data_IF_426318250230
#
_entry.id   IF_426318250230
#
_cell.length_a   1.000
_cell.length_b   1.000
_cell.length_c   1.000
_cell.angle_alpha   90.00
_cell.angle_beta   90.00
_cell.angle_gamma   90.00
#
_symmetry.space_group_name_H-M   'P 1'
#
loop_
_entity.id
_entity.type
_entity.pdbx_description
1 polymer ?
#
# COMPACT_ATOMS: atom_id res chain seq x y z
N UNK A 1 15.26 -7.53 8.42
CA UNK A 1 14.74 -6.52 6.94
C UNK A 1 13.42 -6.33 7.09
N UNK A 2 13.40 -5.20 6.96
CA UNK A 2 12.18 -4.76 6.53
C UNK A 2 10.92 -5.26 5.93
N UNK A 3 9.79 -5.56 6.41
CA UNK A 3 8.71 -6.52 5.82
C UNK A 3 7.11 -4.96 5.90
N UNK A 4 6.35 -5.64 4.95
CA UNK A 4 5.27 -5.10 4.62
C UNK A 4 4.40 -5.58 5.84
N UNK A 5 4.33 -6.85 6.51
CA UNK A 5 3.34 -7.22 7.36
C UNK A 5 2.18 -7.36 6.72
N UNK A 6 2.29 -8.22 5.47
CA UNK A 6 1.19 -8.27 4.62
C UNK A 6 0.77 -9.31 4.10
N UNK A 7 1.09 -10.62 4.51
CA UNK A 7 1.69 -11.87 4.49
C UNK A 7 2.40 -12.13 3.51
N UNK A 8 2.99 -13.60 2.95
CA UNK A 8 3.45 -14.32 2.04
C UNK A 8 3.44 -14.41 0.56
N UNK A 9 1.82 -14.17 0.45
CA UNK A 9 1.26 -14.20 -0.68
C UNK A 9 1.02 -12.67 -1.58
N UNK A 10 1.84 -12.76 -3.16
CA UNK A 10 1.52 -11.70 -3.61
C UNK A 10 0.31 -12.23 -4.72
N UNK A 11 -0.61 -11.12 -5.10
CA UNK A 11 -1.09 -11.82 -5.99
C UNK A 11 -1.58 -10.73 -7.24
N UNK A 12 -2.17 -11.25 -8.06
CA UNK A 12 -2.37 -10.43 -9.67
C UNK A 12 -2.82 -9.07 -9.26
N UNK A 13 -2.59 -8.25 -10.00
CA UNK A 13 -3.16 -6.60 -9.42
C UNK A 13 -3.97 -6.93 -11.11
N UNK A 14 -5.70 -7.44 -10.87
CA UNK A 14 -6.78 -7.77 -11.87
C UNK A 14 -7.57 -7.38 -10.79
N UNK A 15 -8.76 -6.79 -11.70
CA UNK A 15 -10.21 -6.66 -10.93
C UNK A 15 -10.90 -7.60 -10.41
N UNK A 16 -10.66 -9.01 -11.03
CA UNK A 16 -10.93 -10.39 -10.31
C UNK A 16 -10.91 -10.85 -9.32
N UNK A 17 -9.38 -10.39 -9.22
CA UNK A 17 -9.09 -10.31 -8.05
C UNK A 17 -9.07 -9.77 -7.06
N UNK A 18 -9.07 -8.52 -6.96
CA UNK A 18 -9.25 -8.00 -5.94
C UNK A 18 -10.74 -8.04 -5.22
N UNK A 19 -11.55 -7.93 -6.26
CA UNK A 19 -13.15 -8.07 -5.78
C UNK A 19 -13.45 -9.53 -5.21
N UNK A 20 -12.42 -10.69 -5.24
CA UNK A 20 -12.81 -11.94 -4.63
C UNK A 20 -11.47 -11.97 -3.30
N UNK A 21 -10.98 -10.87 -3.00
CA UNK A 21 -9.91 -10.83 -2.17
C UNK A 21 -10.73 -10.00 -1.17
N UNK A 22 -11.34 -8.44 -1.55
CA UNK A 22 -11.32 -7.39 -0.48
C UNK A 22 -13.04 -7.51 -0.68
N UNK A 23 -13.73 -6.73 0.87
CA UNK A 23 -14.92 -7.01 0.86
C UNK A 23 -14.96 -4.95 0.40
N UNK A 24 -16.30 -4.63 0.20
CA UNK A 24 -16.08 -3.30 -0.09
C UNK A 24 -16.47 -2.21 1.47
N UNK A 25 -15.92 -1.23 1.17
CA UNK A 25 -15.53 -0.33 2.48
C UNK A 25 -14.66 -0.31 3.41
N UNK A 26 -13.78 -1.14 3.38
CA UNK A 26 -12.55 -1.70 4.49
C UNK A 26 -11.14 -0.40 4.21
N UNK A 27 -10.63 -0.26 5.58
CA UNK A 27 -9.54 0.31 5.55
C UNK A 27 -8.28 -0.23 5.89
N UNK A 28 -7.47 0.03 4.76
CA UNK A 28 -6.20 -0.82 4.72
C UNK A 28 -5.32 0.21 3.86
N UNK A 29 -4.05 -1.02 3.91
CA UNK A 29 -3.17 -0.25 2.84
C UNK A 29 -2.56 -1.63 2.35
N UNK A 30 -1.64 -1.30 0.67
CA UNK A 30 -1.56 -1.86 0.05
C UNK A 30 -0.39 -2.02 -0.34
N UNK A 31 0.71 -2.71 -1.10
CA UNK A 31 2.00 -2.37 -1.74
C UNK A 31 1.97 -2.77 -3.26
N UNK A 32 2.32 -2.33 -4.53
CA UNK A 32 2.71 -2.38 -5.79
C UNK A 32 3.49 -2.86 -6.11
N UNK A 33 3.74 -3.57 -6.64
CA UNK A 33 4.73 -3.93 -7.70
C UNK A 33 5.29 -5.32 -8.18
N UNK A 34 6.64 -5.76 -8.22
CA UNK A 34 6.87 -6.53 -9.57
C UNK A 34 7.73 -7.89 -8.72
N UNK A 35 7.39 -9.02 -9.92
CA UNK A 35 8.23 -10.29 -9.08
C UNK A 35 9.49 -10.30 -9.42
N UNK A 36 10.30 -10.73 -8.67
CA UNK A 36 11.89 -10.77 -9.25
C UNK A 36 12.28 -12.11 -9.97
N UNK A 37 13.54 -12.31 -10.67
CA UNK A 37 13.55 -13.54 -10.87
C UNK A 37 13.45 -14.67 -9.90
N UNK A 38 14.30 -14.19 -8.55
CA UNK A 38 13.90 -15.80 -7.74
C UNK A 38 12.31 -15.67 -7.30
N UNK A 39 11.63 -15.01 -7.75
CA UNK A 39 10.17 -15.05 -7.78
C UNK A 39 9.80 -14.45 -5.99
N UNK A 40 10.40 -13.38 -5.91
CA UNK A 40 10.10 -12.51 -4.25
C UNK A 40 9.57 -11.56 -5.27
N UNK A 41 8.76 -10.89 -3.93
CA UNK A 41 8.10 -9.46 -4.35
C UNK A 41 8.71 -8.36 -4.04
N UNK A 42 8.72 -7.37 -5.20
CA UNK A 42 9.59 -5.93 -5.29
C UNK A 42 8.59 -5.01 -5.02
N UNK A 43 8.71 -4.38 -3.88
CA UNK A 43 8.10 -2.84 -3.58
C UNK A 43 8.53 -2.01 -4.36
N UNK A 44 7.10 -1.55 -5.48
CA UNK A 44 6.94 -0.24 -5.84
C UNK A 44 6.96 1.01 -5.55
N UNK A 45 5.45 0.58 -4.69
CA UNK A 45 4.66 1.94 -4.45
C UNK A 45 4.10 1.48 -3.11
N UNK A 46 3.41 1.73 -2.05
CA UNK A 46 2.77 1.71 -1.12
C UNK A 46 1.74 2.92 -1.30
N UNK A 47 0.60 2.19 -0.42
CA UNK A 47 -0.47 3.32 -0.19
C UNK A 47 -1.41 3.25 0.57
N UNK A 48 -2.47 3.80 1.26
CA UNK A 48 -3.36 3.26 2.20
C UNK A 48 -4.74 3.81 1.40
N UNK A 49 -5.95 3.54 1.93
CA UNK A 49 -7.21 3.85 2.09
C UNK A 49 -7.96 3.84 3.22
N UNK A 50 -8.88 5.10 3.25
CA UNK A 50 -9.29 5.63 4.37
C UNK A 50 -10.80 5.38 4.59
N UNK A 51 -10.64 4.49 3.11
CA UNK A 51 -12.77 4.48 2.94
C UNK A 51 -12.65 3.33 2.66
N UNK A 52 -12.41 2.74 1.42
CA UNK A 52 -12.68 1.37 0.42
C UNK A 52 -11.07 1.24 -0.11
N UNK A 53 -10.48 0.40 0.53
CA UNK A 53 -9.17 -0.06 0.05
C UNK A 53 -9.58 -1.14 -1.49
N UNK A 54 -10.74 -1.59 -1.74
CA UNK A 54 -10.78 -2.25 -2.99
C UNK A 54 -10.98 -1.26 -4.53
N UNK A 55 -11.81 -0.10 -3.99
CA UNK A 55 -11.88 0.74 -5.10
C UNK A 55 -10.52 1.62 -5.15
N UNK A 56 -9.83 1.66 -4.03
CA UNK A 56 -8.25 2.54 -4.10
C UNK A 56 -7.88 1.55 -5.05
N UNK A 57 -7.53 -0.43 -4.75
CA UNK A 57 -6.73 -0.59 -5.63
C UNK A 57 -7.58 -0.71 -7.22
N UNK A 58 -8.57 -0.70 -7.38
CA UNK A 58 -9.75 -0.67 -8.77
C UNK A 58 -8.93 0.45 -9.71
N UNK A 59 -9.02 1.61 -8.66
CA UNK A 59 -8.19 3.02 -9.76
C UNK A 59 -7.03 2.46 -9.92
N UNK A 60 -5.77 1.81 -9.32
CA UNK A 60 -5.03 1.52 -10.29
C UNK A 60 -4.91 1.08 -11.08
N UNK A 61 -5.85 0.13 -11.27
CA UNK A 61 -5.42 -0.68 -12.73
C UNK A 61 -5.49 0.20 -14.29
N UNK A 62 -6.65 1.76 -13.80
CA UNK A 62 -6.59 2.61 -14.56
C UNK A 62 -5.36 3.50 -14.81
N UNK A 63 -4.15 3.23 -13.88
CA UNK A 63 -2.93 3.84 -14.32
C UNK A 63 -2.15 3.41 -15.44
N UNK A 64 -1.34 4.69 -16.02
CA UNK A 64 -0.20 4.43 -17.43
C UNK A 64 0.35 3.24 -17.54
N UNK A 65 0.88 2.67 -16.83
CA UNK A 65 2.18 2.06 -16.24
C UNK A 65 1.37 1.05 -14.90
N UNK A 66 0.40 0.15 -15.05
CA UNK A 66 -0.01 -0.96 -13.60
C UNK A 66 1.21 -1.44 -13.57
N UNK A 67 0.88 -1.86 -12.12
CA UNK A 67 2.15 -3.17 -12.05
C UNK A 67 1.40 -4.52 -11.59
N UNK A 68 1.83 -5.06 -12.14
CA UNK A 68 1.44 -6.63 -12.05
C UNK A 68 1.28 -7.43 -10.70
N UNK A 69 1.59 -6.86 -9.42
CA UNK A 69 1.51 -8.03 -8.59
C UNK A 69 0.91 -6.70 -7.55
N UNK A 70 0.14 -7.34 -6.27
CA UNK A 70 0.04 -6.24 -5.33
C UNK A 70 0.10 -7.05 -4.20
N UNK A 71 0.33 -6.50 -2.95
CA UNK A 71 0.09 -7.07 -1.67
C UNK A 71 -1.14 -6.12 -0.80
N UNK A 72 -1.75 -6.87 0.57
CA UNK A 72 -2.49 -5.62 1.08
C UNK A 72 -2.85 -6.14 2.78
N UNK A 73 -3.32 -5.42 3.52
CA UNK A 73 -3.58 -5.32 4.62
C UNK A 73 -4.77 -4.69 5.23
N UNK A 74 -5.44 -5.13 6.30
CA UNK A 74 -6.95 -4.49 7.00
C UNK A 74 -6.23 -4.00 7.84
N UNK A 75 -6.79 -2.38 7.93
CA UNK A 75 -6.49 -2.06 9.12
C UNK A 75 -7.63 -1.42 10.51
N UNK A 76 -7.19 -1.39 11.69
CA UNK A 76 -8.70 -1.44 12.50
C UNK A 76 -9.14 -0.18 11.88
N UNK A 77 -8.44 0.95 12.29
CA UNK A 77 -8.81 2.66 11.54
C UNK A 77 -7.95 3.15 10.61
N UNK A 78 -8.43 4.43 10.34
CA UNK A 78 -7.89 5.61 9.50
C UNK A 78 -6.45 5.79 10.10
N UNK A 79 -6.33 5.79 11.82
CA UNK A 79 -4.62 6.39 12.17
C UNK A 79 -4.00 4.89 12.24
N UNK A 80 -4.21 3.78 12.16
CA UNK A 80 -3.25 2.97 12.09
C UNK A 80 -2.79 3.05 10.16
N UNK A 81 -3.84 2.54 9.35
CA UNK A 81 -3.70 2.89 8.46
C UNK A 81 -2.51 3.66 7.93
N UNK A 82 -2.81 4.94 8.89
CA UNK A 82 -1.82 6.38 8.32
C UNK A 82 -0.31 5.66 8.74
N UNK A 83 -0.29 5.24 9.74
CA UNK A 83 1.28 4.83 10.55
C UNK A 83 1.44 3.84 9.80
N UNK A 84 0.86 2.78 9.14
CA UNK A 84 1.61 1.76 8.63
C UNK A 84 2.15 2.49 7.42
N UNK A 85 1.21 2.74 7.06
CA UNK A 85 1.91 4.05 5.38
C UNK A 85 3.13 4.43 5.21
N UNK A 86 3.49 5.08 6.72
CA UNK A 86 4.40 5.92 6.68
C UNK A 86 5.62 4.99 7.56
N UNK A 87 5.50 3.83 7.86
CA UNK A 87 6.39 3.03 8.18
C UNK A 87 6.60 2.25 6.60
N UNK A 88 5.51 1.88 6.50
CA UNK A 88 6.18 0.99 4.31
C UNK A 88 6.79 1.94 3.93
N UNK A 89 6.35 2.96 3.55
CA UNK A 89 7.04 4.25 2.69
C UNK A 89 8.55 4.63 3.12
N UNK A 90 8.67 4.69 4.53
CA UNK A 90 10.17 4.94 5.05
C UNK A 90 11.13 3.39 5.17
N UNK A 91 10.58 2.44 5.36
CA UNK A 91 11.17 1.04 5.41
C UNK A 91 12.21 0.64 4.33
N UNK A 92 11.16 1.02 3.05
CA UNK A 92 11.48 0.33 1.63
C UNK A 92 11.81 1.65 0.79
N UNK A 93 12.65 2.41 1.62
CA UNK A 93 13.32 3.66 0.74
C UNK A 93 12.91 5.13 0.60
N UNK A 94 11.25 5.22 0.83
CA UNK A 94 11.07 6.47 0.59
C UNK A 94 11.06 6.90 -1.27
N UNK A 95 11.03 8.28 -1.41
CA UNK A 95 10.92 8.62 -2.31
C UNK A 95 12.11 8.42 -3.70
N UNK A 96 13.07 7.90 -2.82
CA UNK A 96 14.26 7.72 -3.26
C UNK A 96 14.42 5.70 -4.04
N UNK A 97 13.66 5.29 -3.42
CA UNK A 97 13.49 3.61 -3.94
C UNK A 97 12.15 3.40 -4.80
N UNK A 98 11.18 4.12 -3.87
CA UNK A 98 9.70 3.91 -4.25
C UNK A 98 9.28 4.90 -5.34
N UNK A 99 8.43 4.49 -6.08
CA UNK A 99 7.82 5.19 -7.40
C UNK A 99 6.77 6.14 -6.44
N UNK A 100 6.63 6.24 -5.40
CA UNK A 100 5.71 7.09 -4.65
C UNK A 100 6.50 8.64 -4.64
N UNK A 101 5.31 9.90 -5.16
CA UNK A 101 6.16 10.85 -5.38
C UNK A 101 6.20 12.22 -3.99
N UNK A 102 5.77 11.57 -3.21
CA UNK A 102 5.68 12.12 -2.05
C UNK A 102 5.34 11.33 -0.94
N UNK A 103 5.37 11.86 0.10
CA UNK A 103 5.29 11.28 1.62
C UNK A 103 3.81 10.96 1.98
N UNK A 104 3.66 10.28 2.67
CA UNK A 104 1.71 9.63 2.51
C UNK A 104 1.52 11.54 3.31
N UNK A 105 0.06 11.67 2.74
CA UNK A 105 -0.64 12.15 3.29
C UNK A 105 -1.36 12.09 4.77
N UNK A 106 -1.19 12.89 5.28
CA UNK A 106 -1.48 13.10 6.91
C UNK A 106 -3.35 12.96 7.18
N UNK A 107 -4.14 12.26 7.42
CA UNK A 107 -5.70 12.00 7.68
C UNK A 107 -5.98 13.25 7.86
N UNK A 108 -7.50 13.51 7.72
CA UNK A 108 -8.02 14.11 8.27
C UNK A 108 -8.56 14.31 10.03
N UNK A 109 -8.23 15.09 10.82
CA UNK A 109 -8.41 14.50 12.34
C UNK A 109 -7.48 14.14 12.67
N UNK A 110 -6.76 13.46 12.11
CA UNK A 110 -5.00 12.78 12.89
C UNK A 110 -3.95 13.61 13.33
N UNK A 111 -3.83 13.87 14.33
CA UNK A 111 -2.66 15.06 14.45
C UNK A 111 -1.45 13.83 14.93
N UNK A 112 -1.19 12.67 14.71
CA UNK A 112 0.24 12.34 14.53
C UNK A 112 1.16 12.57 13.69
N UNK A 113 1.76 12.91 13.74
CA UNK A 113 3.34 12.73 12.75
C UNK A 113 3.91 11.88 12.76
N UNK A 114 4.19 12.09 11.13
CA UNK A 114 4.83 10.23 10.96
C UNK A 114 5.98 10.17 12.27
N UNK A 115 5.75 8.75 12.16
CA UNK A 115 7.41 8.85 13.61
C UNK A 115 8.57 8.57 13.22
N UNK A 116 8.73 8.30 11.90
CA UNK A 116 9.48 8.01 11.16
C UNK A 116 10.66 9.59 10.79
N UNK A 117 9.81 10.71 10.02
CA UNK A 117 10.92 11.58 9.53
C UNK A 117 9.97 12.99 10.38
N UNK A 118 9.28 13.16 11.45
CA UNK A 118 8.54 14.36 11.40
C UNK A 118 7.35 14.98 10.54
N UNK A 119 7.24 14.19 9.94
CA UNK A 119 6.03 15.22 8.62
C UNK A 119 4.81 14.50 8.76
#
# INVERSE_FOLDING_TARGET
MPSLEMGNTMYELNKSTIESLIKDGLIGNYALGMKSVNGSFVVHYVGRSDTDLKQRLIQHLDDDKPYPYFKFSIASNIREAYLKECKNFHDFGAESYLDNKSHPSKPEGIKEVCPYCDK
#
